data_IF_338166268003
#
_entry.id   IF_338166268003
#
_cell.length_a   1.000
_cell.length_b   1.000
_cell.length_c   1.000
_cell.angle_alpha   90.00
_cell.angle_beta   90.00
_cell.angle_gamma   90.00
#
_symmetry.space_group_name_H-M   'P 1'
#
loop_
_entity.id
_entity.type
_entity.pdbx_description
1 polymer ?
#
# COMPACT_ATOMS: atom_id res chain seq x y z
N UNK A 1 -30.88 22.91 -23.57
CA UNK A 1 -30.87 22.63 -22.90
C UNK A 1 -29.62 21.53 -22.30
N UNK A 2 -30.02 20.35 -22.52
CA UNK A 2 -29.09 19.31 -22.52
C UNK A 2 -27.76 19.32 -22.81
N UNK A 3 -27.70 20.10 -23.26
CA UNK A 3 -26.38 19.84 -24.29
C UNK A 3 -25.41 21.36 -23.36
N UNK A 4 -26.21 22.17 -22.85
CA UNK A 4 -25.47 23.16 -21.84
C UNK A 4 -25.15 22.45 -20.43
N UNK A 5 -26.15 21.88 -20.03
CA UNK A 5 -26.01 20.90 -18.89
C UNK A 5 -24.98 19.85 -19.24
N UNK A 6 -24.81 19.64 -19.87
CA UNK A 6 -23.67 18.73 -20.41
C UNK A 6 -22.53 18.86 -20.34
N UNK A 7 -22.54 20.12 -21.27
CA UNK A 7 -20.98 21.22 -20.93
C UNK A 7 -20.39 21.53 -19.47
N UNK A 8 -21.75 21.69 -18.53
CA UNK A 8 -21.10 21.96 -17.48
C UNK A 8 -20.66 20.88 -16.66
N UNK A 9 -21.65 19.53 -16.47
CA UNK A 9 -21.04 18.87 -15.99
C UNK A 9 -19.38 18.19 -16.50
N UNK A 10 -19.09 18.26 -17.57
CA UNK A 10 -17.94 17.60 -18.23
C UNK A 10 -16.57 18.47 -17.81
N UNK A 11 -17.09 20.07 -17.86
CA UNK A 11 -15.88 20.89 -17.45
C UNK A 11 -15.67 20.79 -15.89
N UNK A 12 -17.07 20.75 -15.46
CA UNK A 12 -17.09 20.46 -13.90
C UNK A 12 -16.08 19.77 -13.53
N UNK A 13 -16.08 18.26 -13.91
CA UNK A 13 -15.18 17.49 -13.96
C UNK A 13 -13.54 17.41 -13.93
N UNK A 14 -13.20 17.99 -15.10
CA UNK A 14 -12.19 18.03 -15.48
C UNK A 14 -10.89 19.08 -14.66
N UNK A 15 -11.79 19.89 -13.61
CA UNK A 15 -11.63 20.86 -12.41
C UNK A 15 -11.47 20.27 -11.03
N UNK A 16 -12.00 19.20 -10.92
CA UNK A 16 -12.02 18.16 -9.37
C UNK A 16 -10.94 17.89 -9.74
N UNK A 17 -10.20 18.03 -8.19
CA UNK A 17 -9.19 17.79 -7.73
C UNK A 17 -8.87 16.17 -7.80
N UNK A 18 -9.68 15.04 -7.04
CA UNK A 18 -10.12 13.91 -7.38
C UNK A 18 -9.88 13.22 -8.37
N UNK A 19 -10.35 13.80 -10.00
CA UNK A 19 -10.37 13.53 -10.76
C UNK A 19 -8.99 13.69 -11.71
N UNK A 20 -8.78 14.84 -11.07
CA UNK A 20 -6.86 15.36 -11.29
C UNK A 20 -5.97 14.66 -10.69
N UNK A 21 -5.87 14.20 -9.69
CA UNK A 21 -4.88 13.37 -8.97
C UNK A 21 -5.07 11.75 -9.53
N UNK A 22 -6.56 11.39 -9.53
CA UNK A 22 -6.66 10.38 -10.30
C UNK A 22 -5.90 9.84 -11.32
N UNK A 23 -5.88 11.27 -12.61
CA UNK A 23 -4.87 11.19 -14.06
C UNK A 23 -3.41 11.28 -13.81
N UNK A 24 -2.99 11.97 -13.16
CA UNK A 24 -1.65 12.69 -12.84
C UNK A 24 -1.20 10.99 -12.00
N UNK A 25 -1.78 10.64 -11.42
CA UNK A 25 -1.00 8.83 -10.77
C UNK A 25 -1.68 7.66 -11.78
N UNK A 26 -1.62 7.98 -12.49
CA UNK A 26 -1.98 6.69 -13.26
C UNK A 26 -0.80 5.72 -13.88
N UNK A 27 -0.17 6.58 -14.04
CA UNK A 27 1.35 5.44 -14.18
C UNK A 27 2.06 5.31 -12.97
N UNK A 28 2.06 5.84 -12.18
CA UNK A 28 2.72 5.11 -10.69
C UNK A 28 1.84 4.27 -10.43
N UNK A 29 0.21 4.34 -10.42
CA UNK A 29 -0.58 3.43 -10.04
C UNK A 29 0.10 2.31 -10.67
N UNK A 30 -0.03 1.95 -11.36
CA UNK A 30 0.29 0.73 -12.13
C UNK A 30 1.92 0.36 -12.05
N UNK A 31 3.11 1.38 -12.28
CA UNK A 31 4.01 0.96 -11.60
C UNK A 31 4.32 0.33 -10.11
N UNK A 32 3.54 0.82 -8.51
CA UNK A 32 2.79 0.36 -7.54
C UNK A 32 2.67 -1.16 -7.74
N UNK A 33 1.61 -1.13 -8.77
CA UNK A 33 1.00 -2.73 -8.62
C UNK A 33 1.97 -3.32 -9.55
N UNK A 34 2.94 -3.54 -10.10
CA UNK A 34 3.28 -3.80 -10.77
C UNK A 34 5.11 -4.09 -9.95
N UNK A 35 5.39 -3.52 -8.92
CA UNK A 35 6.58 -4.13 -8.09
C UNK A 35 6.34 -5.53 -7.33
N UNK A 36 7.61 -6.19 -7.19
CA UNK A 36 7.65 -7.37 -7.12
C UNK A 36 6.75 -7.93 -6.14
N UNK A 37 7.17 -7.41 -4.66
CA UNK A 37 6.22 -7.36 -3.85
C UNK A 37 4.67 -7.59 -4.02
N UNK A 38 4.08 -6.62 -4.72
CA UNK A 38 2.96 -6.46 -5.09
C UNK A 38 2.18 -7.86 -5.77
N UNK A 39 3.56 -8.04 -6.97
CA UNK A 39 2.95 -9.24 -7.71
C UNK A 39 2.98 -10.45 -6.31
N UNK A 40 3.65 -10.53 -5.94
CA UNK A 40 3.73 -11.67 -5.01
C UNK A 40 2.62 -11.53 -4.04
N UNK A 41 2.20 -10.57 -3.98
CA UNK A 41 0.43 -11.20 -2.95
C UNK A 41 -0.70 -10.63 -4.16
N UNK A 42 -0.34 -10.57 -5.38
CA UNK A 42 -1.47 -11.11 -6.09
C UNK A 42 -1.42 -12.76 -6.99
N UNK A 43 -0.56 -12.87 -6.74
CA UNK A 43 -0.57 -14.43 -6.55
C UNK A 43 -0.32 -15.28 -5.69
N UNK A 44 -0.86 -15.00 -4.42
CA UNK A 44 -0.91 -15.76 -3.20
C UNK A 44 0.49 -15.94 -2.70
N UNK A 45 1.76 -15.60 -3.16
CA UNK A 45 2.48 -16.15 -2.86
C UNK A 45 3.51 -15.25 -1.56
N UNK A 46 2.67 -14.20 -1.40
CA UNK A 46 3.38 -13.45 -0.21
C UNK A 46 3.68 -13.98 0.74
N UNK A 47 4.61 -14.01 1.49
CA UNK A 47 5.14 -14.57 2.80
C UNK A 47 5.02 -14.31 4.24
N UNK A 48 5.06 -14.70 5.07
CA UNK A 48 4.75 -14.21 6.40
C UNK A 48 6.37 -13.29 7.18
N UNK A 49 7.06 -13.48 6.71
CA UNK A 49 8.04 -12.46 6.88
C UNK A 49 8.10 -10.93 5.79
N UNK A 50 7.82 -11.51 4.92
CA UNK A 50 7.18 -10.34 3.80
C UNK A 50 6.46 -9.76 4.56
N UNK A 51 5.50 -9.94 5.06
CA UNK A 51 4.18 -8.80 5.39
C UNK A 51 4.13 -8.48 6.76
N UNK A 52 5.28 -9.25 7.87
CA UNK A 52 5.30 -8.59 9.06
C UNK A 52 6.29 -7.86 8.95
N UNK A 53 7.48 -7.65 7.58
CA UNK A 53 7.83 -6.45 7.41
C UNK A 53 7.13 -4.98 6.92
N UNK A 54 6.15 -5.62 5.88
CA UNK A 54 5.40 -4.51 5.59
C UNK A 54 4.00 -4.21 6.65
N UNK A 55 3.86 -4.79 7.48
CA UNK A 55 3.32 -4.07 8.57
C UNK A 55 4.44 -3.26 9.69
N UNK A 56 5.34 -3.74 9.58
CA UNK A 56 6.45 -2.36 10.17
C UNK A 56 6.91 -1.34 9.09
N UNK A 57 6.78 -1.32 8.21
CA UNK A 57 6.79 -0.18 7.47
C UNK A 57 5.50 1.01 7.43
N UNK A 58 4.29 0.26 7.26
CA UNK A 58 3.07 0.54 7.53
C UNK A 58 3.10 0.96 9.02
N UNK A 59 3.08 0.90 9.72
CA UNK A 59 2.78 1.40 11.37
C UNK A 59 4.06 2.66 11.18
N UNK A 60 5.56 3.03 10.79
CA UNK A 60 5.96 4.09 11.26
C UNK A 60 5.22 5.24 9.89
N UNK A 61 5.20 4.62 8.64
CA UNK A 61 3.83 5.62 7.81
C UNK A 61 2.79 5.73 8.19
N UNK A 62 1.77 5.31 8.71
CA UNK A 62 0.50 6.02 9.22
C UNK A 62 0.62 6.34 10.26
N UNK A 63 1.60 6.24 11.36
CA UNK A 63 2.06 7.35 12.47
C UNK A 63 2.13 8.39 12.41
N UNK A 64 3.38 8.76 11.36
CA UNK A 64 3.86 9.72 11.03
C UNK A 64 2.30 10.76 10.25
N UNK A 65 1.77 10.15 9.44
CA UNK A 65 0.75 10.56 8.76
C UNK A 65 -0.67 10.86 9.84
N UNK A 66 -0.56 9.60 10.68
CA UNK A 66 -2.21 10.20 11.38
C UNK A 66 -1.35 11.33 12.49
N UNK A 67 -0.67 11.43 12.46
CA UNK A 67 -0.16 12.45 13.37
C UNK A 67 0.04 13.64 12.88
N UNK A 68 0.68 14.04 11.48
CA UNK A 68 0.67 15.40 10.80
C UNK A 68 -1.14 15.68 10.22
N UNK A 69 -2.25 14.34 10.38
CA UNK A 69 -3.49 14.99 9.76
C UNK A 69 -4.23 15.79 11.17
N UNK A 70 -3.95 14.97 12.46
CA UNK A 70 -4.36 15.15 14.04
C UNK A 70 -3.65 16.50 13.90
N UNK A 71 -2.19 16.86 13.91
CA UNK A 71 -1.74 18.33 14.19
C UNK A 71 -2.61 19.29 12.95
N UNK A 72 -2.59 19.09 11.74
CA UNK A 72 -3.29 20.12 10.50
C UNK A 72 -5.40 19.46 10.69
N UNK A 73 -5.84 18.89 11.87
CA UNK A 73 -7.07 18.84 11.42
C UNK A 73 -8.38 20.34 11.35
N UNK A 74 -7.66 20.77 11.82
CA UNK A 74 -8.24 22.32 11.42
C UNK A 74 -7.98 23.31 10.54
N UNK A 75 -6.97 22.77 9.75
CA UNK A 75 -6.70 22.96 8.72
C UNK A 75 -7.74 23.01 7.52
N UNK A 76 -7.64 24.34 6.74
CA UNK A 76 -9.02 24.43 5.74
C UNK A 76 -8.47 23.28 4.52
N UNK A 77 -7.33 23.21 4.40
CA UNK A 77 -7.87 21.64 3.43
C UNK A 77 -7.37 20.53 4.05
N UNK A 78 -7.06 20.40 5.22
CA UNK A 78 -7.05 18.94 5.46
C UNK A 78 -8.61 18.48 6.95
N UNK A 79 -9.29 19.67 7.09
CA UNK A 79 -10.36 19.23 8.23
C UNK A 79 -11.49 18.63 6.99
N UNK A 80 -11.72 18.83 5.75
CA UNK A 80 -12.79 18.37 5.01
C UNK A 80 -12.73 16.94 4.73
N UNK A 81 -11.77 16.18 4.75
CA UNK A 81 -10.48 14.49 4.62
C UNK A 81 -10.32 14.29 6.09
N UNK A 82 -10.63 15.22 6.96
CA UNK A 82 -10.36 14.38 8.59
C UNK A 82 -11.50 13.17 9.14
N UNK A 83 -10.98 12.22 8.68
CA UNK A 83 -12.13 11.27 9.19
C UNK A 83 -11.64 9.98 10.15
N UNK A 84 -10.74 10.37 11.06
CA UNK A 84 -10.48 9.47 11.97
C UNK A 84 -11.03 8.52 12.34
N UNK A 85 -12.13 8.03 12.83
CA UNK A 85 -13.16 6.91 13.30
C UNK A 85 -12.88 6.18 11.87
N UNK A 86 -13.47 6.14 10.93
CA UNK A 86 -13.47 5.37 10.20
C UNK A 86 -12.66 5.02 9.11
N UNK A 87 -11.55 6.42 9.16
CA UNK A 87 -10.28 5.59 8.26
C UNK A 87 -8.52 5.63 9.22
N UNK A 88 -8.13 5.88 10.15
CA UNK A 88 -7.28 6.17 10.93
C UNK A 88 -7.25 4.21 10.87
N UNK A 89 -5.83 3.86 11.00
CA UNK A 89 -5.14 3.01 10.73
C UNK A 89 -3.81 2.08 11.93
N UNK A 90 -3.31 3.04 12.57
CA UNK A 90 -2.65 3.01 13.74
C UNK A 90 -2.87 1.94 14.28
N UNK A 91 -4.33 2.07 15.70
CA UNK A 91 -4.42 0.94 16.39
C UNK A 91 -4.66 -0.47 16.04
N UNK A 92 -5.09 -0.57 14.40
CA UNK A 92 -5.13 -1.97 13.65
C UNK A 92 -3.96 -2.33 13.48
N UNK A 93 -3.14 -1.81 12.96
CA UNK A 93 -1.35 -1.83 12.90
C UNK A 93 -0.85 -2.70 14.27
N UNK A 94 -1.06 -2.17 14.71
CA UNK A 94 -0.86 -2.15 16.36
C UNK A 94 -1.29 -3.81 16.88
N UNK A 95 -2.78 -3.76 16.71
CA UNK A 95 -3.13 -5.16 17.25
C UNK A 95 -2.25 -6.45 16.06
N UNK A 96 -2.04 -5.68 14.90
CA UNK A 96 -1.34 -6.56 14.02
C UNK A 96 -0.18 -7.48 14.37
N UNK A 97 0.84 -6.24 14.93
CA UNK A 97 1.98 -6.22 15.15
C UNK A 97 2.05 -6.87 16.35
N UNK A 98 1.07 -6.50 17.53
CA UNK A 98 1.42 -7.75 18.64
C UNK A 98 1.04 -9.19 18.79
N UNK A 99 -0.23 -9.09 17.51
CA UNK A 99 -0.20 -10.89 17.21
C UNK A 99 1.06 -11.64 16.40
N UNK A 100 1.90 -10.79 15.62
CA UNK A 100 3.14 -11.35 14.98
C UNK A 100 4.20 -11.60 16.01
N UNK A 101 4.51 -10.29 16.76
CA UNK A 101 5.32 -10.14 17.29
C UNK A 101 5.58 -10.24 19.22
N UNK A 102 4.25 -10.62 19.48
CA UNK A 102 3.91 -10.37 21.33
C UNK A 102 3.67 -8.98 21.56
N UNK A 103 4.05 -8.46 22.71
CA UNK A 103 3.65 -7.38 23.56
C UNK A 103 4.83 -6.57 23.07
N UNK A 104 5.85 -6.92 22.99
CA UNK A 104 7.53 -6.07 22.71
C UNK A 104 7.74 -5.93 21.77
N UNK A 105 6.73 -5.60 20.63
CA UNK A 105 6.41 -5.88 18.93
C UNK A 105 7.92 -4.27 18.72
N UNK A 106 6.88 -3.42 19.70
CA UNK A 106 7.65 -2.16 19.23
C UNK A 106 9.58 -1.70 19.17
N UNK A 107 9.96 -3.12 20.28
CA UNK A 107 11.54 -3.15 20.03
C UNK A 107 12.28 -3.94 19.16
N UNK A 108 10.69 -4.78 18.51
CA UNK A 108 11.04 -5.55 16.97
C UNK A 108 10.94 -5.04 15.82
N UNK A 109 10.27 -3.52 15.95
CA UNK A 109 10.42 -3.09 14.27
C UNK A 109 11.87 -2.67 14.10
N UNK A 110 11.57 -3.12 12.00
CA UNK A 110 12.68 -3.03 11.34
C UNK A 110 12.08 -2.69 9.95
N UNK A 111 12.61 -1.53 9.82
CA UNK A 111 12.12 -0.97 9.06
C UNK A 111 13.20 -0.72 7.76
N UNK A 112 12.59 -0.45 6.28
CA UNK A 112 14.12 -0.22 5.34
C UNK A 112 13.94 1.88 5.11
N UNK A 113 15.49 2.16 4.88
CA UNK A 113 15.41 3.38 4.67
C UNK A 113 14.67 4.34 4.19
N UNK A 114 13.86 3.52 3.11
CA UNK A 114 12.75 3.99 2.21
C UNK A 114 11.86 4.48 3.33
N UNK A 115 10.83 3.67 4.59
CA UNK A 115 9.94 3.68 5.21
C UNK A 115 10.59 5.60 5.93
N UNK A 116 11.96 5.77 6.18
CA UNK A 116 12.39 6.45 7.12
C UNK A 116 12.17 8.12 6.69
N UNK A 117 12.25 7.85 4.88
CA UNK A 117 12.21 8.74 4.15
C UNK A 117 10.99 9.42 3.57
N UNK A 118 10.02 8.29 3.75
CA UNK A 118 8.82 8.33 3.61
C UNK A 118 7.94 9.05 5.29
N UNK A 119 8.20 8.83 6.14
CA UNK A 119 8.00 9.26 7.10
C UNK A 119 8.14 10.62 7.43
N UNK A 120 9.58 10.94 7.15
CA UNK A 120 10.15 12.50 7.11
C UNK A 120 9.54 13.34 6.49
N UNK A 121 9.13 12.99 5.09
CA UNK A 121 8.44 13.57 4.11
C UNK A 121 7.14 13.96 4.74
N UNK A 122 5.96 13.31 5.03
CA UNK A 122 5.13 13.23 6.15
C UNK A 122 5.07 14.41 7.14
N UNK A 123 6.10 13.96 8.04
CA UNK A 123 6.45 15.35 9.28
C UNK A 123 6.62 16.48 8.56
N UNK A 124 7.49 16.50 7.17
CA UNK A 124 7.91 18.31 7.10
C UNK A 124 6.39 18.84 6.65
N UNK A 125 5.81 18.06 5.27
CA UNK A 125 4.64 18.84 5.00
C UNK A 125 3.64 19.09 5.74
N UNK A 126 3.53 18.08 6.54
CA UNK A 126 2.22 18.62 8.40
C UNK A 126 3.03 19.66 8.89
N UNK A 127 4.44 20.39 8.58
CA UNK A 127 4.28 21.20 9.32
C UNK A 127 4.61 22.48 8.04
N UNK A 128 5.23 22.15 6.92
CA UNK A 128 5.64 23.79 6.00
C UNK A 128 4.35 23.50 5.09
N UNK A 129 3.82 22.95 4.82
CA UNK A 129 2.98 22.80 3.50
C UNK A 129 1.47 21.82 3.87
N UNK A 130 0.82 21.75 4.65
CA UNK A 130 -0.62 20.67 5.09
C UNK A 130 -1.67 20.13 4.18
N UNK A 131 -1.56 21.35 3.32
CA UNK A 131 -2.74 20.96 1.95
C UNK A 131 -2.11 19.97 1.09
N UNK A 132 -0.97 19.50 1.54
CA UNK A 132 -0.42 18.55 0.41
C UNK A 132 -0.57 16.86 1.50
N UNK A 133 -1.08 17.03 2.55
CA UNK A 133 -1.44 16.13 3.00
C UNK A 133 -2.99 15.45 2.49
N UNK A 134 -3.48 16.27 1.52
CA UNK A 134 -4.53 15.84 1.32
C UNK A 134 -3.81 14.56 -0.47
N UNK A 135 -2.76 14.61 -0.80
CA UNK A 135 -2.30 13.81 -1.36
C UNK A 135 -1.78 12.38 -0.70
N UNK A 136 -1.38 12.64 0.22
CA UNK A 136 -0.69 11.20 1.01
C UNK A 136 -2.06 10.77 1.53
N UNK A 137 -2.37 11.11 2.45
CA UNK A 137 -4.44 10.82 2.81
C UNK A 137 -4.89 9.44 1.85
N UNK A 138 -5.05 10.60 0.25
CA UNK A 138 -5.89 10.28 -0.64
C UNK A 138 -4.91 8.88 -1.39
N UNK A 139 -3.93 8.75 -1.35
CA UNK A 139 -3.06 7.86 -1.82
C UNK A 139 -3.25 6.15 -1.38
N UNK A 140 -3.06 6.62 0.28
CA UNK A 140 -3.55 5.57 1.27
C UNK A 140 -4.46 5.38 1.28
N UNK A 141 -5.51 5.98 2.18
CA UNK A 141 -6.72 5.45 2.88
C UNK A 141 -7.44 4.68 1.64
N UNK A 142 -7.65 5.73 0.21
CA UNK A 142 -8.14 5.40 -1.08
C UNK A 142 -7.76 3.93 -1.54
N UNK A 143 -6.34 3.67 -1.49
CA UNK A 143 -5.96 2.18 -2.16
C UNK A 143 -6.39 1.13 -0.89
N UNK A 144 -6.40 1.46 0.09
CA UNK A 144 -7.07 0.34 1.43
C UNK A 144 -8.14 0.48 1.12
N UNK A 145 -9.03 1.15 0.82
CA UNK A 145 -11.20 0.82 0.73
C UNK A 145 -10.94 0.47 -0.91
N UNK A 146 -9.75 0.25 -1.77
CA UNK A 146 -9.83 -0.57 -3.04
C UNK A 146 -9.48 -1.84 -3.15
N UNK A 147 -8.24 -2.37 -2.85
CA UNK A 147 -7.72 -3.22 -2.77
C UNK A 147 -7.44 -4.18 -1.61
N UNK A 148 -7.80 -3.28 -0.77
CA UNK A 148 -7.29 -4.04 1.03
C UNK A 148 -8.01 -5.07 1.18
N UNK A 149 -9.34 -4.85 0.68
CA UNK A 149 -10.08 -6.02 1.23
C UNK A 149 -9.65 -7.39 -0.05
N UNK A 150 -9.24 -7.47 -0.86
CA UNK A 150 -8.64 -8.42 -1.85
C UNK A 150 -7.31 -8.62 -1.09
N UNK A 151 -6.12 -7.69 -0.94
CA UNK A 151 -4.99 -8.14 -0.51
C UNK A 151 -5.39 -8.76 1.12
N UNK A 152 -6.10 -8.72 1.68
CA UNK A 152 -6.25 -9.53 3.39
C UNK A 152 -6.53 -10.28 3.41
N UNK A 153 -7.45 -10.81 2.31
CA UNK A 153 -8.14 -12.58 2.03
C UNK A 153 -6.74 -13.06 1.34
N UNK A 154 -6.22 -12.61 0.43
CA UNK A 154 -4.75 -13.11 -0.31
C UNK A 154 -3.63 -13.56 0.84
N UNK A 155 -3.64 -12.55 1.67
CA UNK A 155 -2.66 -12.81 2.53
C UNK A 155 -3.09 -13.81 3.71
N UNK A 156 -4.72 -14.19 4.15
CA UNK A 156 -4.86 -14.83 5.28
C UNK A 156 -4.40 -16.00 4.30
N UNK A 157 -5.20 -16.00 3.14
CA UNK A 157 -4.78 -17.79 2.18
C UNK A 157 -2.92 -18.46 2.51
N UNK A 158 -2.63 -16.91 1.76
CA UNK A 158 -0.83 -17.00 1.88
C UNK A 158 -0.16 -17.83 2.93
N UNK A 159 -0.43 -17.24 3.91
CA UNK A 159 0.19 -16.98 5.10
C UNK A 159 -0.86 -18.45 6.37
N UNK A 160 -1.76 -18.77 5.52
CA UNK A 160 -2.44 -19.92 6.42
C UNK A 160 -3.12 -19.53 7.74
N UNK A 161 -3.78 -17.78 7.75
CA UNK A 161 -3.81 -17.61 9.22
C UNK A 161 -5.26 -18.58 8.86
N UNK A 162 -5.95 -18.74 10.39
CA UNK A 162 -7.06 -19.45 10.98
C UNK A 162 -8.30 -18.46 10.99
N UNK A 163 -8.06 -16.58 11.10
CA UNK A 163 -8.88 -15.91 11.90
C UNK A 163 -8.23 -15.01 11.17
N UNK A 164 -9.14 -14.03 11.76
CA UNK A 164 -8.82 -12.59 10.78
C UNK A 164 -8.20 -11.82 11.82
N UNK A 165 -7.32 -12.31 12.44
CA UNK A 165 -6.04 -11.76 13.56
C UNK A 165 -5.15 -11.30 12.73
N UNK A 166 -4.08 -10.51 12.94
CA UNK A 166 -2.89 -10.29 12.35
C UNK A 166 -3.31 -10.08 10.82
N UNK A 167 -4.74 -9.39 10.57
CA UNK A 167 -5.23 -8.84 9.07
C UNK A 167 -6.30 -7.83 9.61
N UNK A 168 -6.04 -6.87 10.80
CA UNK A 168 -7.16 -5.79 10.90
C UNK A 168 -6.68 -4.84 10.30
N UNK A 169 -5.72 -4.46 9.99
CA UNK A 169 -5.45 -3.53 9.16
C UNK A 169 -6.25 -3.39 7.90
N UNK A 170 -6.62 -4.77 7.26
CA UNK A 170 -7.16 -4.64 6.38
C UNK A 170 -9.05 -4.52 6.52
N UNK A 171 -9.25 -4.17 7.91
CA UNK A 171 -10.93 -4.00 8.26
C UNK A 171 -11.20 -2.53 8.62
N UNK A 172 -12.45 -1.84 8.02
CA UNK A 172 -12.84 -0.50 8.09
C UNK A 172 -13.93 -0.80 8.73
N UNK A 173 -14.27 -1.29 10.25
CA UNK A 173 -15.54 -1.12 11.01
C UNK A 173 -16.30 -0.13 10.99
N UNK A 174 -15.79 1.53 10.82
CA UNK A 174 -16.81 2.56 10.37
C UNK A 174 -16.81 2.80 8.98
N UNK A 175 -16.80 2.52 8.41
CA UNK A 175 -16.83 2.27 7.17
C UNK A 175 -17.74 0.96 6.42
N UNK A 176 -19.26 1.69 6.31
CA UNK A 176 -20.16 0.71 6.29
C UNK A 176 -20.06 0.07 4.69
N UNK A 177 -20.13 0.92 3.74
CA UNK A 177 -19.73 0.42 2.07
C UNK A 177 -18.78 1.73 1.22
N UNK A 178 -17.55 0.55 1.60
CA UNK A 178 -16.32 1.27 0.81
C UNK A 178 -16.49 2.15 -0.33
N UNK A 179 -17.68 2.03 -0.86
CA UNK A 179 -17.97 2.54 -2.22
C UNK A 179 -18.23 3.98 -1.99
N UNK A 180 -19.25 3.92 -0.87
CA UNK A 180 -19.74 4.90 -0.92
C UNK A 180 -19.26 5.87 -0.17
N UNK A 181 -17.97 5.50 0.98
CA UNK A 181 -17.20 6.43 1.22
C UNK A 181 -16.05 6.94 0.50
N UNK A 182 -15.56 6.05 -0.37
CA UNK A 182 -14.93 6.20 -1.29
C UNK A 182 -15.57 8.05 -2.30
N UNK A 183 -16.48 7.67 -2.28
CA UNK A 183 -17.51 8.88 -2.96
C UNK A 183 -17.71 10.29 -2.57
N UNK A 184 -17.83 10.08 -0.89
CA UNK A 184 -17.94 10.81 0.17
C UNK A 184 -16.61 11.48 0.06
N UNK A 185 -15.23 11.03 0.10
CA UNK A 185 -13.93 10.59 0.62
C UNK A 185 -13.37 11.99 -0.62
N UNK A 186 -14.07 12.14 -2.03
CA UNK A 186 -13.94 12.73 -3.25
C UNK A 186 -14.65 13.82 -3.40
N UNK A 187 -15.91 14.08 -2.98
CA UNK A 187 -16.74 14.86 -2.67
C UNK A 187 -16.31 15.90 -1.66
N UNK A 188 -15.76 15.21 -1.18
CA UNK A 188 -14.70 16.35 0.41
C UNK A 188 -13.61 16.89 -0.13
N UNK A 189 -13.23 16.25 -0.99
CA UNK A 189 -11.66 16.06 -1.33
C UNK A 189 -11.79 17.96 -2.49
N UNK A 190 -12.86 16.87 -3.44
CA UNK A 190 -13.06 17.91 -4.32
C UNK A 190 -13.76 19.79 -3.84
N UNK A 191 -14.13 19.80 -2.27
CA UNK A 191 -14.87 20.97 -1.92
C UNK A 191 -13.64 21.77 -1.26
N UNK A 192 -12.27 20.96 -1.19
CA UNK A 192 -11.19 22.07 -1.00
C UNK A 192 -10.71 22.82 -1.95
N UNK A 193 -10.71 24.37 -1.01
CA UNK A 193 -10.53 26.04 -2.51
C UNK A 193 -9.03 25.75 -2.20
N UNK A 194 -8.10 25.59 -3.33
CA UNK A 194 -6.76 25.74 -3.40
C UNK A 194 -6.23 27.03 -4.64
N UNK A 195 -5.52 27.43 -3.88
CA UNK A 195 -4.37 28.37 -5.24
C UNK A 195 -4.37 27.46 -6.45
N UNK A 196 -4.07 28.27 -7.64
CA UNK A 196 -3.63 26.89 -8.73
C UNK A 196 -1.82 26.19 -8.32
N UNK A 197 -1.23 27.26 -7.29
CA UNK A 197 0.21 26.99 -6.99
C UNK A 197 0.08 25.57 -6.05
N UNK A 198 -0.71 25.82 -5.08
CA UNK A 198 -1.16 24.66 -4.42
C UNK A 198 -2.05 23.09 -4.86
N UNK A 199 -2.67 23.67 -5.91
CA UNK A 199 -3.12 22.80 -6.59
C UNK A 199 -1.99 22.16 -7.52
N UNK A 200 -1.54 22.90 -8.04
CA UNK A 200 -0.20 22.18 -8.86
C UNK A 200 0.85 21.36 -7.77
N UNK A 201 1.03 22.27 -6.66
CA UNK A 201 2.03 20.90 -5.55
C UNK A 201 1.11 19.88 -5.16
N UNK A 202 0.12 19.97 -4.66
CA UNK A 202 -0.81 18.60 -4.51
C UNK A 202 -0.28 17.60 -5.63
N UNK A 203 -0.94 17.58 -6.80
CA UNK A 203 -0.68 17.05 -7.71
C UNK A 203 0.59 16.47 -7.94
N UNK A 204 1.84 17.32 -7.85
CA UNK A 204 3.15 17.04 -7.72
C UNK A 204 3.47 15.75 -6.74
N UNK A 205 2.38 16.10 -5.22
CA UNK A 205 3.01 15.14 -4.24
C UNK A 205 2.16 13.73 -4.32
N UNK A 206 1.02 13.79 -5.07
CA UNK A 206 0.42 12.45 -5.51
C UNK A 206 1.40 11.75 -5.97
N UNK A 207 1.78 12.32 -6.98
CA UNK A 207 2.89 11.24 -7.78
C UNK A 207 4.20 10.72 -6.93
N UNK A 208 4.58 11.95 -6.30
CA UNK A 208 5.71 11.54 -5.11
C UNK A 208 5.02 10.11 -4.06
N UNK A 209 3.99 10.47 -3.31
CA UNK A 209 3.30 9.64 -2.60
C UNK A 209 3.40 8.19 -3.07
N UNK A 210 2.95 8.32 -4.30
CA UNK A 210 3.48 6.62 -5.30
C UNK A 210 4.54 6.21 -5.02
N UNK A 211 5.94 7.18 -5.65
CA UNK A 211 6.90 7.02 -5.44
C UNK A 211 7.57 6.67 -4.27
N UNK A 212 7.66 7.19 -3.40
CA UNK A 212 7.60 6.29 -1.99
C UNK A 212 7.03 5.42 -1.24
N UNK A 213 5.65 4.91 -2.07
CA UNK A 213 5.54 3.57 -2.07
C UNK A 213 6.25 2.46 -2.65
N UNK A 214 6.16 2.95 -3.64
CA UNK A 214 7.29 2.19 -4.77
C UNK A 214 8.59 1.86 -4.06
N UNK A 215 9.24 2.57 -3.81
CA UNK A 215 10.10 2.43 -3.16
C UNK A 215 10.54 1.71 -1.87
N UNK A 216 9.45 1.74 -1.23
CA UNK A 216 8.95 1.22 0.46
C UNK A 216 9.28 -0.22 -0.10
N UNK A 217 8.35 -1.24 -1.17
CA UNK A 217 7.83 -2.11 -1.72
C UNK A 217 9.71 -3.04 -2.19
N UNK A 218 10.26 -1.69 -3.09
CA UNK A 218 11.37 -2.26 -3.63
C UNK A 218 12.22 -2.52 -2.51
N UNK A 219 12.59 -1.70 -1.55
CA UNK A 219 13.50 -1.93 -0.54
C UNK A 219 12.90 -3.27 0.68
N UNK A 220 11.89 -3.25 1.20
CA UNK A 220 11.71 -4.35 1.75
C UNK A 220 11.73 -6.00 0.92
N UNK A 221 11.51 -5.86 -0.28
CA UNK A 221 12.24 -6.66 -1.15
C UNK A 221 13.93 -7.37 -1.12
N UNK A 222 14.66 -5.90 -0.90
CA UNK A 222 15.84 -6.25 -0.57
C UNK A 222 16.34 -6.30 0.62
N UNK A 223 15.59 -6.30 1.56
CA UNK A 223 15.88 -6.58 2.88
C UNK A 223 15.52 -8.65 2.82
N UNK A 224 14.89 -8.73 2.14
CA UNK A 224 14.58 -10.50 2.21
C UNK A 224 15.56 -11.47 1.42
N UNK A 225 15.95 -10.33 0.52
CA UNK A 225 16.66 -11.18 -0.79
C UNK A 225 18.06 -11.10 -0.65
N UNK A 226 18.47 -9.99 0.85
CA UNK A 226 19.74 -10.44 0.82
C UNK A 226 20.06 -12.48 1.62
N UNK A 227 21.53 -12.65 0.94
CA UNK A 227 21.27 -14.60 1.13
C UNK A 227 22.05 -13.82 2.42
N UNK A 228 21.61 -15.61 3.60
CA UNK A 228 22.23 -15.44 4.92
C UNK A 228 23.78 -15.86 4.88
N UNK A 229 24.78 -15.41 3.70
CA UNK A 229 26.03 -15.20 3.21
C UNK A 229 27.04 -14.74 4.42
N UNK A 230 26.28 -14.24 5.67
CA UNK A 230 27.73 -13.76 6.37
C UNK A 230 27.63 -14.57 7.44
N UNK A 231 27.25 -15.52 7.81
CA UNK A 231 27.79 -16.59 9.03
C UNK A 231 28.82 -17.57 8.55
N UNK A 232 29.16 -17.89 7.51
CA UNK A 232 30.60 -18.57 7.29
C UNK A 232 31.97 -17.75 6.79
N UNK A 233 32.55 -16.97 7.19
CA UNK A 233 33.39 -16.39 7.35
C UNK A 233 34.40 -16.12 8.74
N UNK A 234 34.50 -17.15 9.42
CA UNK A 234 35.08 -17.12 10.33
C UNK A 234 35.37 -18.28 11.08
N UNK A 235 35.94 -19.74 10.81
CA UNK A 235 36.39 -20.06 11.13
C UNK A 235 37.58 -21.63 10.41
N UNK A 236 38.68 -21.94 10.53
CA UNK A 236 39.34 -23.09 10.06
C UNK A 236 40.00 -23.51 8.64
N UNK A 237 41.00 -23.21 8.61
CA UNK A 237 42.13 -24.02 7.60
C UNK A 237 42.00 -25.35 7.66
N UNK A 238 42.47 -25.48 6.10
CA UNK A 238 42.53 -27.13 5.37
C UNK A 238 41.57 -28.43 6.05
N UNK A 239 41.33 -29.27 5.16
CA UNK A 239 42.15 -30.27 3.91
C UNK A 239 41.24 -30.73 3.18
N UNK A 240 41.86 -30.79 1.41
CA UNK A 240 40.99 -31.47 0.64
C UNK A 240 41.14 -33.08 1.24
N UNK A 241 39.66 -34.18 0.71
CA UNK A 241 39.65 -34.89 0.13
C UNK A 241 38.67 -35.39 -0.77
N UNK A 242 38.98 -35.93 -1.87
CA UNK A 242 37.96 -36.89 -3.05
C UNK A 242 37.30 -37.71 -2.38
N UNK A 243 36.60 -37.61 -3.42
CA UNK A 243 35.24 -39.08 -3.00
C UNK A 243 34.46 -38.54 -4.27
N UNK A 244 34.24 -38.99 -5.88
CA UNK A 244 33.56 -38.92 -6.75
C UNK A 244 31.85 -40.48 -6.47
N UNK A 245 30.99 -40.22 -6.71
CA UNK A 245 29.94 -41.33 -7.09
C UNK A 245 28.51 -40.71 -6.80
N UNK A 246 27.85 -39.98 -8.10
CA UNK A 246 26.80 -41.14 -8.10
C UNK A 246 24.90 -39.91 -7.93
N UNK A 247 24.79 -39.78 -9.33
CA UNK A 247 23.20 -39.01 -9.51
C UNK A 247 22.36 -40.48 -9.64
N UNK A 248 21.25 -40.13 -8.89
CA UNK A 248 19.92 -41.24 -9.38
C UNK A 248 18.86 -40.06 -10.15
N UNK A 249 19.17 -40.54 -11.53
CA UNK A 249 17.48 -39.61 -12.08
C UNK A 249 15.92 -40.34 -11.69
N UNK A 250 15.08 -39.66 -11.54
CA UNK A 250 13.63 -40.46 -11.24
C UNK A 250 12.97 -39.56 -10.60
N UNK A 251 12.01 -38.65 -11.86
CA UNK A 251 10.57 -38.33 -11.95
C UNK A 251 10.08 -38.36 -13.39
N UNK A 252 9.29 -38.87 -13.21
CA UNK A 252 8.68 -39.00 -15.10
C UNK A 252 7.73 -38.33 -14.95
N UNK A 253 7.37 -38.15 -16.92
CA UNK A 253 7.11 -36.89 -16.80
C UNK A 253 5.17 -36.66 -17.24
N UNK A 254 4.45 -37.63 -16.19
CA UNK A 254 2.98 -37.35 -15.98
C UNK A 254 2.58 -36.83 -14.76
N UNK A 255 3.19 -35.49 -14.59
CA UNK A 255 2.60 -34.74 -13.48
C UNK A 255 2.79 -32.83 -14.38
N UNK A 256 2.70 -33.05 -15.63
CA UNK A 256 2.74 -31.61 -16.53
C UNK A 256 1.36 -31.08 -17.17
N UNK A 257 0.23 -31.93 -16.56
CA UNK A 257 -1.07 -31.19 -17.33
C UNK A 257 -2.29 -31.32 -16.32
N UNK A 258 -2.38 -30.18 -15.53
CA UNK A 258 -3.86 -29.87 -15.27
C UNK A 258 -3.57 -28.93 -13.83
N UNK A 259 -3.35 -27.86 -14.79
CA UNK A 259 -3.64 -26.30 -13.32
C UNK A 259 -3.22 -25.19 -15.22
N UNK A 260 -4.09 -25.05 -15.97
CA UNK A 260 -4.41 -24.25 -16.99
C UNK A 260 -5.17 -24.13 -17.60
N UNK A 261 -6.39 -23.47 -16.88
CA UNK A 261 -7.31 -22.78 -16.51
C UNK A 261 -8.26 -22.17 -15.32
N UNK A 262 -7.37 -20.63 -15.22
CA UNK A 262 -8.39 -19.42 -14.54
C UNK A 262 -7.16 -18.57 -14.56
N UNK A 263 -6.90 -17.93 -15.52
CA UNK A 263 -6.08 -16.71 -15.66
C UNK A 263 -6.79 -16.37 -17.03
N UNK A 264 -8.27 -15.71 -16.55
CA UNK A 264 -9.07 -14.72 -17.21
C UNK A 264 -10.10 -14.37 -16.61
N UNK A 265 -10.27 -14.02 -15.74
CA UNK A 265 -11.46 -13.07 -15.17
C UNK A 265 -11.67 -12.02 -13.80
N UNK A 266 -10.26 -11.06 -14.05
CA UNK A 266 -9.95 -9.89 -13.24
C UNK A 266 -9.66 -8.79 -14.31
N UNK A 267 -9.72 -8.56 -15.65
CA UNK A 267 -9.31 -7.53 -16.17
C UNK A 267 -10.36 -6.72 -17.06
N UNK A 268 -11.46 -7.45 -16.55
CA UNK A 268 -12.82 -6.92 -17.60
C UNK A 268 -14.09 -5.88 -16.15
N UNK A 269 -13.94 -5.99 -15.37
CA UNK A 269 -14.76 -5.62 -14.44
C UNK A 269 -14.60 -4.43 -13.88
N UNK A 270 -13.84 -3.61 -14.46
CA UNK A 270 -13.74 -2.18 -13.76
C UNK A 270 -14.21 -1.35 -15.32
N UNK A 271 -14.66 -1.60 -16.24
CA UNK A 271 -15.22 -0.86 -17.23
C UNK A 271 -16.56 -1.05 -17.72
N UNK A 272 -17.56 -1.10 -16.61
CA UNK A 272 -18.94 -0.95 -16.51
C UNK A 272 -19.50 -0.60 -15.05
N UNK A 273 -18.79 0.52 -15.12
CA UNK A 273 -19.76 1.83 -13.94
C UNK A 273 -18.93 2.69 -14.42
N UNK A 274 -19.33 2.97 -16.22
CA UNK A 274 -19.82 4.52 -16.35
C UNK A 274 -21.35 4.58 -16.68
N UNK A 275 -22.20 4.90 -15.97
CA UNK A 275 -23.23 5.87 -15.77
C UNK A 275 -23.59 6.73 -14.67
#
# INVERSE_FOLDING_TARGET
METEKKMTAEQMTDRDLSEQIKKVTKDSHVRAENTKMMLSFQRGQVTLPQYKLLLCSLYEIYQALEEALDRNSNHPAVAPIYFPAELARLQSIEKDLEFFYGPDWREKLVVPAATERYCHRLRQIGKENPEFLLAHAYTRYLGDLSGGQVLGRIAQKSMGLKSDEGLTFFAFPGVSSPNLFKQLYRSRMNSVELTEEEMNGVLEEAVRAFEFNIQVFDDLEKMLSVPENKQQRSSGSKSVQDRTLQIPAGISPLLRMVLGLFVALITVTMGIYVL
#
